data_IF_048879457074
#
_entry.id   IF_048879457074
#
_cell.length_a   1.000
_cell.length_b   1.000
_cell.length_c   1.000
_cell.angle_alpha   90.00
_cell.angle_beta   90.00
_cell.angle_gamma   90.00
#
_symmetry.space_group_name_H-M   'P 1'
#
loop_
_entity.id
_entity.type
_entity.pdbx_description
1 polymer ?
#
# COMPACT_ATOMS: atom_id res chain seq x y z
N UNK A 1 5.23 -9.55 -13.68
CA UNK A 1 5.76 -9.85 -15.63
C UNK A 1 4.84 -11.31 -15.98
N UNK A 2 5.45 -12.57 -15.37
CA UNK A 2 5.25 -13.11 -14.91
C UNK A 2 3.81 -13.79 -15.93
N UNK A 3 2.40 -13.65 -15.07
CA UNK A 3 1.07 -13.61 -14.84
C UNK A 3 0.43 -12.96 -16.57
N UNK A 4 1.03 -12.29 -16.92
CA UNK A 4 1.03 -11.35 -18.78
C UNK A 4 1.68 -11.63 -19.43
N UNK A 5 2.88 -12.27 -19.30
CA UNK A 5 3.90 -12.24 -20.14
C UNK A 5 4.25 -11.32 -21.11
N UNK A 6 4.90 -10.09 -20.13
CA UNK A 6 5.27 -8.72 -20.67
C UNK A 6 6.87 -8.98 -20.55
N UNK A 7 7.47 -8.63 -22.10
CA UNK A 7 8.78 -8.37 -21.65
C UNK A 7 9.29 -7.57 -20.58
N UNK A 8 10.76 -8.53 -20.17
CA UNK A 8 11.31 -8.04 -19.45
C UNK A 8 12.16 -6.38 -19.66
N UNK A 9 12.41 -6.13 -20.92
CA UNK A 9 13.04 -4.87 -20.88
C UNK A 9 12.07 -3.36 -21.16
N UNK A 10 11.16 -4.10 -21.71
CA UNK A 10 9.70 -3.01 -21.85
C UNK A 10 9.03 -2.49 -20.37
N UNK A 11 9.38 -3.93 -19.65
CA UNK A 11 8.11 -3.67 -18.90
C UNK A 11 9.43 -2.81 -17.50
N UNK A 12 10.62 -2.67 -17.68
CA UNK A 12 11.47 -1.95 -17.25
C UNK A 12 11.28 -0.69 -17.78
N UNK A 13 11.54 -0.58 -19.34
CA UNK A 13 11.43 1.12 -19.71
C UNK A 13 9.91 1.60 -19.63
N UNK A 14 9.07 1.16 -19.21
CA UNK A 14 8.09 1.35 -18.32
C UNK A 14 7.71 1.71 -16.96
N UNK A 15 8.36 1.58 -15.99
CA UNK A 15 8.74 1.61 -14.86
C UNK A 15 9.74 3.07 -14.92
N UNK A 16 10.28 3.34 -15.87
CA UNK A 16 11.13 4.88 -15.98
C UNK A 16 10.45 6.12 -16.50
N UNK A 17 9.87 5.41 -17.61
CA UNK A 17 8.31 6.29 -17.52
C UNK A 17 7.61 6.70 -16.60
N UNK A 18 7.01 6.25 -15.92
CA UNK A 18 6.21 6.10 -14.69
C UNK A 18 6.94 6.88 -13.58
N UNK A 19 8.44 6.95 -13.28
CA UNK A 19 9.33 7.23 -12.51
C UNK A 19 9.20 8.94 -13.13
N UNK A 20 9.56 9.30 -14.20
CA UNK A 20 9.88 10.85 -15.07
C UNK A 20 8.52 11.68 -14.81
N UNK A 21 6.96 11.02 -15.10
CA UNK A 21 5.79 11.12 -14.89
C UNK A 21 6.07 11.82 -13.34
N UNK A 22 6.38 11.44 -12.74
CA UNK A 22 6.16 11.77 -11.16
C UNK A 22 7.09 12.60 -10.83
N UNK A 23 8.35 12.98 -11.51
CA UNK A 23 9.30 14.01 -11.44
C UNK A 23 8.66 15.37 -12.41
N UNK A 24 7.71 15.47 -12.80
CA UNK A 24 7.36 16.21 -13.60
C UNK A 24 7.46 17.49 -13.12
N UNK A 25 7.98 19.04 -13.02
CA UNK A 25 7.67 19.89 -12.33
C UNK A 25 6.84 20.41 -12.75
N UNK A 26 5.83 20.11 -13.38
CA UNK A 26 4.90 21.25 -14.07
C UNK A 26 3.45 21.10 -13.56
N UNK A 27 3.98 19.39 -13.52
CA UNK A 27 2.33 18.73 -12.74
C UNK A 27 2.55 18.56 -11.43
N UNK A 28 1.60 19.73 -10.43
CA UNK A 28 1.31 20.06 -9.11
C UNK A 28 0.54 18.94 -8.62
N UNK A 29 0.51 17.93 -8.28
CA UNK A 29 -0.36 17.14 -7.75
C UNK A 29 0.01 16.61 -6.39
N UNK A 30 -1.33 17.17 -5.72
CA UNK A 30 -1.07 16.93 -4.13
C UNK A 30 -1.50 15.99 -3.38
N UNK A 31 -0.08 15.58 -2.42
CA UNK A 31 -0.11 14.70 -1.94
C UNK A 31 -1.40 14.16 -0.97
N UNK A 32 -2.56 14.70 -0.35
CA UNK A 32 -3.45 14.69 0.07
C UNK A 32 -4.06 14.10 -1.02
N UNK A 33 -4.59 14.55 -2.10
CA UNK A 33 -5.51 14.47 -3.41
C UNK A 33 -5.18 12.96 -4.13
N UNK A 34 -3.54 12.81 -4.25
CA UNK A 34 -3.56 11.30 -4.76
C UNK A 34 -3.55 9.89 -3.33
N UNK A 35 -3.40 11.31 -2.50
CA UNK A 35 -3.10 9.99 -0.77
C UNK A 35 -5.53 9.32 -0.67
N UNK A 36 -5.84 10.35 -0.58
CA UNK A 36 -7.31 10.25 -0.49
C UNK A 36 -7.97 8.73 -0.57
N UNK A 37 -9.32 8.44 -0.18
CA UNK A 37 -9.64 7.03 -0.19
C UNK A 37 -8.28 5.70 0.50
N UNK A 38 -7.59 5.67 1.45
CA UNK A 38 -6.82 4.92 2.17
C UNK A 38 -7.65 3.21 1.91
N UNK A 39 -8.49 3.26 2.71
CA UNK A 39 -9.26 1.89 2.35
C UNK A 39 -9.62 1.48 1.09
N UNK A 40 -9.56 1.79 0.20
CA UNK A 40 -10.40 1.63 -0.98
C UNK A 40 -8.76 1.03 -1.58
N UNK A 41 -7.46 1.94 -1.76
CA UNK A 41 -6.27 1.57 -2.03
C UNK A 41 -5.70 0.32 -1.49
N UNK A 42 -6.24 0.16 0.51
CA UNK A 42 -5.85 -0.81 0.64
C UNK A 42 -6.13 -2.07 0.65
N UNK A 43 -7.73 -1.84 -0.66
CA UNK A 43 -8.55 -3.20 -0.66
C UNK A 43 -8.02 -4.69 -1.59
N UNK A 44 -8.44 -5.58 -1.31
CA UNK A 44 -8.00 -6.55 -1.54
C UNK A 44 -7.50 -7.20 -3.15
N UNK A 45 -8.33 -6.41 -3.85
CA UNK A 45 -8.03 -6.19 -5.63
C UNK A 45 -7.13 -4.76 -5.91
N UNK A 46 -7.19 -4.21 -5.18
CA UNK A 46 -6.69 -2.90 -5.47
C UNK A 46 -4.83 -2.88 -5.60
N UNK A 47 -4.63 -1.56 -5.87
CA UNK A 47 -3.36 -1.36 -6.25
C UNK A 47 -2.42 -1.72 -4.93
N UNK A 48 -1.99 -1.76 -3.89
CA UNK A 48 -1.52 -1.96 -3.19
C UNK A 48 -1.23 -3.87 -2.34
N UNK A 49 -2.65 -4.41 -2.19
CA UNK A 49 -3.11 -5.37 -1.91
C UNK A 49 -3.13 -6.75 -2.94
N UNK A 50 -3.26 -6.21 -4.36
CA UNK A 50 -3.48 -6.81 -5.60
C UNK A 50 -1.88 -7.87 -5.55
N UNK A 51 -1.08 -6.50 -5.90
CA UNK A 51 0.09 -6.83 -5.86
C UNK A 51 0.82 -7.57 -4.89
N UNK A 52 0.80 -7.35 -3.56
CA UNK A 52 1.27 -8.37 -2.72
C UNK A 52 0.75 -9.20 -2.71
N UNK A 53 -0.11 -9.78 -3.00
CA UNK A 53 -0.64 -11.24 -3.13
C UNK A 53 -0.23 -12.10 -4.38
N UNK A 54 -0.11 -11.14 -5.29
CA UNK A 54 0.59 -11.69 -6.56
C UNK A 54 2.27 -11.87 -6.65
N UNK A 55 2.87 -11.06 -5.32
CA UNK A 55 4.36 -11.53 -5.24
C UNK A 55 4.61 -12.45 -4.23
N UNK A 56 3.54 -13.11 -3.65
CA UNK A 56 2.95 -14.41 -2.53
C UNK A 56 2.88 -15.63 -2.96
N UNK A 57 2.04 -15.70 -4.18
CA UNK A 57 1.46 -16.21 -5.18
C UNK A 57 3.37 -17.15 -5.94
N UNK A 58 3.53 -15.92 -6.66
CA UNK A 58 5.45 -16.35 -6.94
C UNK A 58 6.54 -16.61 -6.55
N UNK A 59 6.37 -16.51 -5.00
CA UNK A 59 7.06 -16.27 -3.91
C UNK A 59 8.73 -15.55 -4.55
N UNK A 60 8.17 -14.17 -4.87
CA UNK A 60 8.73 -12.62 -5.27
C UNK A 60 8.74 -11.74 -3.97
N UNK A 61 9.90 -10.85 -4.22
CA UNK A 61 10.38 -10.23 -2.73
C UNK A 61 9.19 -9.11 -2.99
N UNK A 62 9.08 -8.52 -1.35
CA UNK A 62 7.71 -7.88 -1.66
C UNK A 62 8.28 -6.57 -0.38
N UNK A 63 9.38 -6.23 0.15
CA UNK A 63 9.71 -5.60 1.22
C UNK A 63 9.51 -3.97 1.00
N UNK A 64 9.16 -3.38 -0.22
CA UNK A 64 8.71 -2.26 -0.57
C UNK A 64 7.31 -1.97 -0.73
N UNK A 65 6.25 -3.03 -0.84
CA UNK A 65 4.77 -3.59 -0.95
C UNK A 65 4.67 -3.06 0.77
N UNK A 66 5.12 -3.84 1.43
CA UNK A 66 5.09 -3.71 2.85
C UNK A 66 5.26 -2.33 3.42
N UNK A 67 5.81 -1.63 3.09
CA UNK A 67 6.01 -0.31 3.41
C UNK A 67 5.50 0.62 2.55
N UNK A 68 4.63 0.23 1.28
CA UNK A 68 4.01 1.18 1.49
C UNK A 68 2.50 1.14 1.69
N UNK A 69 2.13 -0.01 2.30
CA UNK A 69 0.81 -0.86 2.94
C UNK A 69 0.81 -0.13 4.11
N UNK A 70 1.94 -0.11 5.67
CA UNK A 70 2.17 0.31 5.99
C UNK A 70 2.42 2.11 6.06
N UNK A 71 2.73 2.60 5.33
CA UNK A 71 2.71 4.15 5.22
C UNK A 71 1.33 4.36 4.37
N UNK A 72 0.46 3.79 3.83
CA UNK A 72 -1.28 4.34 3.89
C UNK A 72 -1.64 3.85 4.76
N UNK A 73 -1.23 3.12 5.69
CA UNK A 73 -2.32 2.57 7.41
C UNK A 73 -1.78 4.01 7.97
N UNK A 74 -0.80 4.67 7.67
CA UNK A 74 -0.38 5.89 8.55
C UNK A 74 -0.95 6.71 8.31
N UNK A 75 -1.28 7.29 7.05
CA UNK A 75 -1.98 7.86 6.28
C UNK A 75 -3.37 8.47 7.10
N UNK A 76 -3.21 10.13 7.36
CA UNK A 76 -4.14 11.14 8.04
C UNK A 76 -4.45 12.17 7.39
N UNK A 77 -6.12 12.41 7.43
CA UNK A 77 -6.28 13.53 6.65
C UNK A 77 -8.02 13.72 7.42
N UNK A 78 -8.19 15.33 7.79
CA UNK A 78 -9.34 15.45 8.88
C UNK A 78 -10.25 15.35 7.70
N UNK A 79 -10.58 15.65 5.94
CA UNK A 79 -11.32 15.82 5.41
C UNK A 79 -11.70 15.04 4.44
N UNK A 80 -11.38 13.10 4.66
CA UNK A 80 -11.01 12.11 4.06
C UNK A 80 -11.66 11.20 5.26
N UNK A 81 -13.41 11.00 5.13
CA UNK A 81 -14.13 9.91 5.64
C UNK A 81 -13.36 8.18 5.99
N UNK A 82 -12.72 7.92 4.82
CA UNK A 82 -11.92 7.06 4.78
C UNK A 82 -10.93 6.96 5.47
N UNK A 83 -9.84 7.54 5.79
CA UNK A 83 -8.91 7.70 6.48
C UNK A 83 -8.88 8.42 7.65
N UNK A 84 -10.79 8.84 8.67
CA UNK A 84 -10.66 8.98 9.72
C UNK A 84 -11.09 7.63 9.78
N UNK A 85 -12.31 6.81 9.40
CA UNK A 85 -13.08 5.67 9.39
C UNK A 85 -11.70 4.18 9.77
N UNK A 86 -10.67 4.86 8.94
CA UNK A 86 -9.24 3.95 8.92
C UNK A 86 -8.70 3.65 10.68
N UNK A 87 -7.95 5.18 10.91
CA UNK A 87 -7.50 5.60 12.43
C UNK A 87 -8.65 5.44 13.14
N UNK A 88 -9.57 4.98 13.64
CA UNK A 88 -10.51 4.86 14.52
C UNK A 88 -10.49 2.89 14.42
N UNK A 89 -10.83 2.50 13.24
CA UNK A 89 -10.24 1.12 13.46
C UNK A 89 -9.30 0.35 13.66
N UNK A 90 -7.97 1.22 13.01
CA UNK A 90 -6.47 0.53 13.95
C UNK A 90 -6.38 1.06 15.66
N UNK A 91 -7.10 2.01 16.23
CA UNK A 91 -7.16 2.46 17.35
C UNK A 91 -8.05 1.44 18.16
N UNK A 92 -9.18 0.92 17.66
CA UNK A 92 -10.10 0.25 18.42
C UNK A 92 -9.67 -1.23 17.95
N UNK A 93 -9.33 -1.79 17.43
CA UNK A 93 -8.60 -3.39 17.06
C UNK A 93 -7.84 -3.57 16.92
N UNK A 94 -6.95 -2.73 16.93
CA UNK A 94 -5.55 -2.63 16.77
C UNK A 94 -4.51 -2.48 14.97
N UNK A 95 -3.48 -3.03 14.58
CA UNK A 95 -3.56 -2.17 13.17
C UNK A 95 -3.35 -3.85 12.44
N UNK A 96 -2.92 -4.67 13.17
CA UNK A 96 -3.30 -6.32 12.66
C UNK A 96 -4.81 -6.51 12.18
N UNK A 97 -5.45 -6.56 12.99
CA UNK A 97 -6.36 -6.89 13.01
C UNK A 97 -7.45 -5.65 11.65
N UNK A 98 -7.45 -4.33 12.15
CA UNK A 98 -8.08 -3.85 11.04
C UNK A 98 -7.10 -3.56 9.59
N UNK A 99 -6.17 -3.67 9.07
CA UNK A 99 -5.36 -4.69 8.21
C UNK A 99 -6.28 -5.38 7.54
N UNK A 100 -6.70 -6.20 8.23
CA UNK A 100 -7.21 -8.11 7.87
C UNK A 100 -8.57 -7.67 7.61
N UNK A 101 -9.37 -7.09 7.94
CA UNK A 101 -10.51 -6.27 7.32
C UNK A 101 -10.58 -5.17 5.91
N UNK A 102 -9.76 -4.70 5.94
CA UNK A 102 -9.04 -4.14 4.75
C UNK A 102 -8.74 -4.84 3.61
N UNK A 103 -7.74 -5.42 4.15
CA UNK A 103 -7.17 -6.40 2.59
C UNK A 103 -7.04 -7.53 2.62
N UNK A 104 -7.98 -8.39 3.49
CA UNK A 104 -8.35 -9.70 3.12
C UNK A 104 -6.81 -10.62 3.48
N UNK A 105 -6.09 -9.93 4.43
CA UNK A 105 -4.87 -11.33 4.21
C UNK A 105 -4.96 -12.10 5.41
N UNK A 106 -5.69 -12.53 5.49
CA UNK A 106 -6.16 -13.75 7.30
C UNK A 106 -5.15 -15.01 6.86
N UNK A 107 -4.82 -15.05 5.13
CA UNK A 107 -4.32 -16.86 4.73
C UNK A 107 -3.02 -16.40 5.02
N UNK A 108 -2.77 -15.12 4.87
CA UNK A 108 -0.80 -14.61 5.07
C UNK A 108 -0.62 -14.26 6.76
N UNK A 109 -0.65 -14.32 7.75
CA UNK A 109 -0.70 -13.56 8.99
C UNK A 109 0.93 -13.12 9.28
N UNK A 110 1.99 -13.94 8.76
CA UNK A 110 3.49 -13.71 8.83
C UNK A 110 3.38 -12.34 8.29
N UNK A 111 2.76 -11.57 7.11
CA UNK A 111 2.76 -10.86 6.38
C UNK A 111 1.97 -9.18 7.17
N UNK A 112 0.74 -9.61 7.34
CA UNK A 112 0.07 -8.68 8.57
C UNK A 112 0.80 -8.54 9.67
N UNK A 113 1.85 -8.86 10.09
CA UNK A 113 2.59 -8.55 11.96
C UNK A 113 3.77 -8.11 10.57
N UNK A 114 4.51 -8.62 10.03
CA UNK A 114 5.79 -7.56 9.08
C UNK A 114 5.11 -6.27 8.65
N UNK A 115 3.83 -6.14 8.19
CA UNK A 115 3.19 -4.61 7.86
C UNK A 115 2.79 -3.84 9.16
N UNK A 116 2.92 -4.68 10.11
CA UNK A 116 2.36 -4.27 11.43
C UNK A 116 3.41 -3.80 12.22
N UNK A 117 5.05 -4.31 12.07
CA UNK A 117 5.76 -4.16 12.72
C UNK A 117 6.41 -2.41 11.94
N UNK A 118 6.43 -2.45 10.23
CA UNK A 118 6.86 -1.64 9.67
C UNK A 118 6.01 -0.42 10.00
N UNK A 119 4.80 -0.35 9.92
CA UNK A 119 3.87 0.14 11.09
C UNK A 119 4.54 1.29 12.15
N UNK A 120 4.37 0.51 13.04
CA UNK A 120 5.12 0.74 14.29
C UNK A 120 6.34 1.86 14.51
N UNK A 121 7.10 1.57 13.63
CA UNK A 121 8.44 1.85 13.00
C UNK A 121 8.24 3.50 12.58
N UNK A 122 7.37 3.68 11.35
CA UNK A 122 6.90 5.02 11.00
C UNK A 122 6.44 5.78 12.10
N UNK A 123 5.17 5.29 12.74
CA UNK A 123 4.53 5.67 13.44
C UNK A 123 5.40 6.54 14.91
N UNK A 124 6.61 6.07 15.05
CA UNK A 124 7.55 6.29 16.49
C UNK A 124 8.34 7.86 15.74
N UNK A 125 8.35 7.57 14.05
CA UNK A 125 9.52 8.50 13.63
C UNK A 125 8.37 9.89 13.12
N UNK A 126 7.13 9.49 13.32
CA UNK A 126 6.68 10.88 12.46
C UNK A 126 5.51 11.71 14.29
#
# INVERSE_FOLDING_TARGET
IRRYGFDPQQHHAYIEKILSRFENPYLRDDVERVGRQPLRKLGAMDRLTKPLRGTLEYALPHRHLLIGIAAALCYRNAHDPQAQEMAQQIAHLGVETALNQFAQLEDYPQVTSAVAKVYRTLRHKA
#
